data_IF_189247254446
#
_entry.id   IF_189247254446
#
_cell.length_a   1.000
_cell.length_b   1.000
_cell.length_c   1.000
_cell.angle_alpha   90.00
_cell.angle_beta   90.00
_cell.angle_gamma   90.00
#
_symmetry.space_group_name_H-M   'P 1'
#
loop_
_entity.id
_entity.type
_entity.pdbx_description
1 polymer ?
#
# COMPACT_ATOMS: atom_id res chain seq x y z
N UNK A 1 -33.80 44.68 -38.76
CA UNK A 1 -33.05 43.95 -38.84
C UNK A 1 -32.63 43.16 -37.28
N UNK A 2 -33.44 42.05 -37.42
CA UNK A 2 -33.16 41.06 -35.79
C UNK A 2 -32.25 40.11 -35.98
N UNK A 3 -31.39 40.87 -35.20
CA UNK A 3 -29.64 39.37 -35.04
C UNK A 3 -29.82 38.55 -34.20
N UNK A 4 -30.53 37.81 -34.36
CA UNK A 4 -30.62 36.47 -33.44
C UNK A 4 -28.96 36.27 -32.72
N UNK A 5 -29.21 36.42 -31.69
CA UNK A 5 -27.81 35.95 -31.37
C UNK A 5 -27.68 34.47 -30.57
N UNK A 6 -27.18 33.99 -31.24
CA UNK A 6 -26.74 32.20 -30.84
C UNK A 6 -25.72 32.20 -29.62
N UNK A 7 -26.16 31.96 -28.43
CA UNK A 7 -25.33 32.04 -27.43
C UNK A 7 -25.31 30.14 -27.70
N UNK A 8 -23.85 30.06 -28.30
CA UNK A 8 -23.24 28.64 -28.20
C UNK A 8 -22.93 28.35 -26.94
N UNK A 9 -23.44 27.80 -25.84
CA UNK A 9 -23.44 27.14 -24.63
C UNK A 9 -22.52 26.22 -24.57
N UNK A 10 -21.66 26.54 -24.79
CA UNK A 10 -20.39 25.14 -24.49
C UNK A 10 -20.38 24.98 -22.83
N UNK A 11 -21.59 23.81 -22.85
CA UNK A 11 -21.25 23.00 -21.50
C UNK A 11 -20.12 22.17 -21.40
N UNK A 12 -18.94 22.79 -21.06
CA UNK A 12 -17.48 22.35 -20.57
C UNK A 12 -18.21 20.96 -19.50
N UNK A 13 -18.56 19.60 -20.19
CA UNK A 13 -18.66 18.36 -19.28
C UNK A 13 -17.32 18.29 -18.87
N UNK A 14 -17.10 18.68 -17.70
CA UNK A 14 -15.70 18.39 -16.83
C UNK A 14 -15.89 17.06 -16.99
N UNK A 15 -15.45 16.19 -17.36
CA UNK A 15 -15.67 14.84 -17.14
C UNK A 15 -14.57 14.74 -15.76
N UNK A 16 -15.20 14.59 -14.60
CA UNK A 16 -14.41 13.90 -13.77
C UNK A 16 -13.82 12.47 -13.68
N UNK A 17 -13.15 11.98 -14.15
CA UNK A 17 -12.69 10.87 -14.73
C UNK A 17 -12.80 10.54 -13.10
N UNK A 18 -13.53 9.52 -12.44
CA UNK A 18 -13.36 8.94 -11.37
C UNK A 18 -12.52 7.66 -12.12
N UNK A 19 -11.28 7.70 -10.81
CA UNK A 19 -10.19 6.98 -11.44
C UNK A 19 -11.37 5.28 -10.38
N UNK A 20 -11.83 4.80 -10.96
CA UNK A 20 -12.10 3.44 -10.57
C UNK A 20 -10.80 2.80 -10.05
N UNK A 21 -10.63 2.53 -8.79
CA UNK A 21 -9.54 2.03 -7.99
C UNK A 21 -10.35 0.53 -7.95
N UNK A 22 -9.68 -0.38 -7.99
CA UNK A 22 -9.70 -2.07 -7.86
C UNK A 22 -9.43 -2.58 -6.46
N UNK A 23 -9.82 -3.57 -5.86
CA UNK A 23 -9.96 -4.24 -4.25
C UNK A 23 -9.03 -5.20 -4.77
N UNK A 24 -7.62 -5.19 -4.44
CA UNK A 24 -7.07 -6.72 -3.88
C UNK A 24 -6.77 -6.83 -2.36
N UNK A 25 -7.06 -8.38 -2.45
CA UNK A 25 -7.26 -8.72 -1.18
C UNK A 25 -5.81 -9.46 -1.12
N UNK A 26 -5.11 -8.57 0.33
CA UNK A 26 -3.70 -8.90 0.44
C UNK A 26 -3.35 -9.82 1.49
N UNK A 27 -3.02 -10.98 1.88
CA UNK A 27 -3.24 -11.85 2.54
C UNK A 27 -1.62 -11.86 3.25
N UNK A 28 -1.20 -11.74 4.41
CA UNK A 28 0.12 -11.42 4.84
C UNK A 28 0.24 -12.66 6.03
N UNK A 29 1.30 -13.61 5.72
CA UNK A 29 1.48 -14.59 6.71
C UNK A 29 2.81 -14.23 7.57
N UNK A 30 2.65 -14.29 8.69
CA UNK A 30 3.89 -14.07 9.52
C UNK A 30 4.78 -15.35 9.89
N UNK A 31 6.07 -15.23 10.43
CA UNK A 31 6.73 -16.21 10.61
C UNK A 31 6.69 -16.58 12.31
N UNK A 32 7.04 -17.40 12.79
CA UNK A 32 7.28 -17.38 13.91
C UNK A 32 8.20 -17.26 15.47
N UNK A 33 8.07 -15.83 14.80
CA UNK A 33 9.77 -15.49 15.14
C UNK A 33 9.35 -14.73 16.67
N UNK A 34 9.96 -14.68 18.04
CA UNK A 34 10.02 -14.17 19.12
C UNK A 34 10.07 -12.74 19.03
N UNK A 35 8.88 -12.62 20.07
CA UNK A 35 9.16 -11.11 20.38
C UNK A 35 7.35 -10.13 20.32
N UNK A 36 7.64 -9.10 20.55
CA UNK A 36 6.42 -8.74 20.70
C UNK A 36 5.62 -8.25 19.10
N UNK A 37 4.65 -7.74 18.49
CA UNK A 37 3.92 -7.67 17.70
C UNK A 37 4.61 -6.66 17.01
N UNK A 38 4.82 -7.46 15.70
CA UNK A 38 5.34 -6.45 14.41
C UNK A 38 4.51 -5.13 14.04
N UNK A 39 4.92 -4.06 14.20
CA UNK A 39 4.57 -2.85 12.92
C UNK A 39 5.44 -3.13 11.62
N UNK A 40 4.27 -2.84 10.93
CA UNK A 40 4.50 -3.20 9.09
C UNK A 40 3.92 -2.34 8.42
N UNK A 41 4.54 -1.77 7.19
CA UNK A 41 3.98 -0.79 6.89
C UNK A 41 3.84 -1.01 5.01
N UNK A 42 2.62 -1.29 4.40
CA UNK A 42 2.28 -1.30 3.11
C UNK A 42 3.00 -0.16 2.16
N UNK A 43 3.60 -0.10 1.39
CA UNK A 43 3.86 1.30 0.38
C UNK A 43 3.53 0.40 -1.14
N UNK A 44 3.31 1.57 -1.69
CA UNK A 44 3.44 1.50 -3.08
C UNK A 44 4.18 2.46 -3.84
N UNK A 45 5.25 1.85 -4.51
CA UNK A 45 6.57 1.85 -5.16
C UNK A 45 6.38 2.04 -6.19
N UNK A 46 7.15 3.22 -7.12
CA UNK A 46 7.30 3.22 -8.21
C UNK A 46 7.98 2.63 -9.02
N UNK A 47 8.54 2.88 -10.42
CA UNK A 47 9.36 1.81 -11.41
C UNK A 47 10.50 2.72 -10.88
N UNK A 48 10.98 3.85 -10.18
CA UNK A 48 12.17 4.45 -9.97
C UNK A 48 12.49 4.09 -8.13
N UNK A 49 11.99 3.18 -7.69
CA UNK A 49 12.06 2.72 -6.37
C UNK A 49 11.70 3.85 -5.25
N UNK A 50 10.79 5.11 -5.58
CA UNK A 50 10.08 6.29 -4.85
C UNK A 50 9.10 5.47 -4.69
N UNK A 51 8.76 6.30 -3.33
CA UNK A 51 7.41 5.99 -2.15
C UNK A 51 6.24 6.65 -2.96
N UNK A 52 5.69 6.35 -3.54
CA UNK A 52 4.06 7.19 -3.90
C UNK A 52 3.18 7.25 -2.97
N UNK A 53 2.96 6.31 -2.19
CA UNK A 53 1.86 6.62 -0.99
C UNK A 53 2.22 5.40 -0.37
N UNK A 54 1.02 5.19 1.33
CA UNK A 54 0.82 4.23 1.84
C UNK A 54 -0.65 3.51 1.86
N UNK A 55 -0.32 2.49 1.47
CA UNK A 55 -1.31 1.34 1.43
C UNK A 55 -2.46 0.98 2.76
N UNK A 56 -1.12 0.42 3.75
CA UNK A 56 -2.14 0.05 5.14
C UNK A 56 -1.13 0.15 6.02
N UNK A 57 -1.41 0.32 7.32
CA UNK A 57 -0.30 0.63 8.61
C UNK A 57 -1.35 -0.43 9.21
N UNK A 58 0.05 -1.45 9.91
CA UNK A 58 -0.49 -2.54 10.98
C UNK A 58 0.68 -1.85 12.03
N UNK A 59 -0.70 -1.26 12.72
CA UNK A 59 0.05 -0.68 13.62
C UNK A 59 -0.64 0.70 14.20
N UNK A 60 -1.56 0.80 15.27
CA UNK A 60 -2.65 1.76 15.96
C UNK A 60 -1.40 2.86 16.21
N UNK A 61 -0.62 2.67 17.16
CA UNK A 61 -0.46 3.63 17.81
C UNK A 61 0.98 5.02 17.00
N UNK A 62 0.77 5.58 16.79
CA UNK A 62 1.56 6.56 15.67
C UNK A 62 2.90 6.70 16.47
N UNK A 63 2.69 7.06 17.59
CA UNK A 63 4.61 6.99 18.72
C UNK A 63 5.52 6.00 18.33
N UNK A 64 5.36 4.94 17.54
CA UNK A 64 5.93 3.82 17.53
C UNK A 64 6.11 3.75 15.74
N UNK A 65 5.78 4.97 14.96
CA UNK A 65 6.02 4.84 13.72
C UNK A 65 7.26 4.82 12.98
N UNK A 66 8.42 5.79 14.07
CA UNK A 66 9.21 6.24 13.92
C UNK A 66 10.57 4.38 13.78
N UNK A 67 9.85 3.78 14.08
CA UNK A 67 10.85 2.49 13.89
C UNK A 67 11.05 1.73 12.59
N UNK A 68 9.97 2.32 11.62
CA UNK A 68 9.82 2.18 10.31
C UNK A 68 10.34 3.26 9.34
N UNK A 69 11.80 3.00 9.56
CA UNK A 69 12.50 4.52 9.49
C UNK A 69 12.90 4.78 7.80
N UNK A 70 12.26 4.19 6.97
CA UNK A 70 12.47 4.77 5.67
C UNK A 70 10.92 5.09 5.28
N UNK A 71 10.37 4.40 5.49
CA UNK A 71 8.91 5.09 5.37
C UNK A 71 8.36 6.03 6.38
N UNK A 72 8.91 6.81 7.50
CA UNK A 72 8.54 7.39 8.55
C UNK A 72 9.12 8.45 7.64
N UNK A 73 10.47 8.95 6.76
CA UNK A 73 11.16 9.89 6.52
C UNK A 73 9.88 10.77 5.26
N UNK A 74 9.50 9.68 4.29
CA UNK A 74 8.57 9.58 3.38
C UNK A 74 6.76 10.14 3.73
N UNK A 75 6.87 9.44 5.09
CA UNK A 75 5.27 9.82 5.80
C UNK A 75 5.42 11.14 6.25
N UNK A 76 6.73 11.83 7.01
CA UNK A 76 6.95 13.16 7.59
C UNK A 76 6.84 13.60 6.56
N UNK A 77 7.60 13.74 5.65
CA UNK A 77 8.05 14.82 4.43
C UNK A 77 6.71 14.91 3.77
N UNK A 78 5.95 14.12 3.71
CA UNK A 78 4.71 13.89 2.69
C UNK A 78 3.51 14.86 3.51
N UNK A 79 3.56 14.10 4.30
CA UNK A 79 2.42 15.01 5.66
C UNK A 79 1.09 14.22 5.46
N UNK A 80 1.43 12.73 4.95
CA UNK A 80 0.53 11.72 4.74
C UNK A 80 -0.39 11.58 5.83
N UNK A 81 -2.02 11.47 5.39
CA UNK A 81 -2.81 11.16 6.58
C UNK A 81 -2.88 9.44 6.17
N UNK A 82 -2.47 8.77 7.65
CA UNK A 82 -2.58 7.66 7.17
C UNK A 82 -3.72 6.61 8.45
N UNK A 83 -4.85 7.74 9.12
CA UNK A 83 -5.86 7.14 9.74
C UNK A 83 -6.72 6.31 9.58
N UNK A 84 -7.26 6.26 8.47
CA UNK A 84 -8.19 5.29 7.77
C UNK A 84 -7.20 4.20 6.88
N UNK A 85 -6.45 4.26 6.96
CA UNK A 85 -5.41 3.20 6.75
C UNK A 85 -4.68 2.26 7.74
N UNK A 86 -5.01 2.72 8.86
CA UNK A 86 -4.37 1.76 10.08
C UNK A 86 -4.83 0.82 10.88
N UNK A 87 -4.63 0.04 11.55
CA UNK A 87 -5.35 -1.14 11.90
C UNK A 87 -4.01 -1.69 13.40
N UNK A 88 -4.40 -2.83 13.70
CA UNK A 88 -3.57 -3.55 15.07
C UNK A 88 -2.27 -3.72 14.48
N UNK A 89 -1.21 -3.96 15.17
CA UNK A 89 -0.14 -4.56 14.79
C UNK A 89 -0.27 -6.26 14.88
N UNK A 90 0.33 -6.66 13.84
CA UNK A 90 0.76 -8.09 13.85
C UNK A 90 1.18 -8.73 14.51
N UNK A 91 1.14 -9.81 15.22
CA UNK A 91 1.48 -10.55 15.95
C UNK A 91 2.41 -12.02 14.88
N UNK A 92 3.68 -12.56 15.82
CA UNK A 92 3.94 -14.23 15.33
C UNK A 92 3.14 -15.34 15.15
N UNK A 93 3.13 -15.75 13.92
CA UNK A 93 2.25 -16.77 13.56
C UNK A 93 1.03 -16.40 12.89
N UNK A 94 0.63 -14.85 13.00
CA UNK A 94 -0.72 -14.23 12.74
C UNK A 94 -0.58 -14.81 10.99
N UNK A 95 -2.27 -14.91 10.68
CA UNK A 95 -2.31 -14.57 9.23
C UNK A 95 -3.99 -13.74 8.94
N UNK A 96 -3.16 -12.19 8.22
CA UNK A 96 -3.84 -11.50 8.38
C UNK A 96 -4.44 -10.99 7.01
N UNK A 97 -5.47 -10.84 6.57
CA UNK A 97 -6.11 -10.01 5.20
C UNK A 97 -6.54 -8.43 5.10
N UNK A 98 -6.05 -8.07 4.45
CA UNK A 98 -6.03 -6.81 4.01
C UNK A 98 -6.86 -6.47 2.87
N UNK A 99 -7.69 -4.99 2.51
CA UNK A 99 -8.09 -4.82 1.20
C UNK A 99 -7.50 -3.54 0.91
N UNK A 100 -6.81 -3.81 -0.62
CA UNK A 100 -5.93 -2.82 -0.73
C UNK A 100 -6.83 -2.15 -1.72
N UNK A 101 -6.52 -0.95 -2.09
CA UNK A 101 -7.24 0.32 -2.95
C UNK A 101 -6.10 0.30 -3.97
N UNK A 102 -6.19 -0.45 -5.20
CA UNK A 102 -4.68 -0.20 -6.59
C UNK A 102 -5.39 -0.05 -7.68
N UNK A 103 -4.84 1.28 -8.49
CA UNK A 103 -5.69 1.46 -9.83
C UNK A 103 -4.99 0.30 -10.87
N UNK A 104 -5.90 -0.37 -11.51
CA UNK A 104 -5.32 -1.44 -12.50
C UNK A 104 -4.64 -0.69 -13.57
N UNK A 105 -4.68 0.38 -14.02
CA UNK A 105 -3.43 1.00 -14.88
C UNK A 105 -2.35 0.91 -14.78
N UNK A 106 -1.69 0.76 -13.41
CA UNK A 106 -0.29 0.31 -12.43
C UNK A 106 -0.12 -1.07 -13.28
N UNK A 107 -0.63 -2.17 -13.49
CA UNK A 107 -0.64 -3.27 -13.27
C UNK A 107 0.37 -3.47 -14.44
N UNK A 108 1.20 -3.80 -14.41
CA UNK A 108 2.65 -4.32 -15.12
C UNK A 108 3.13 -3.56 -15.82
N UNK A 109 3.06 -2.78 -14.63
CA UNK A 109 3.93 -0.93 -15.38
C UNK A 109 5.01 -0.73 -14.37
N UNK A 110 5.97 -1.92 -13.92
CA UNK A 110 6.84 -1.35 -12.83
C UNK A 110 6.73 -1.07 -11.36
N UNK A 111 5.53 -0.81 -11.21
CA UNK A 111 5.12 -0.65 -9.70
C UNK A 111 5.36 -2.28 -8.84
N UNK A 112 5.63 -1.88 -7.20
CA UNK A 112 5.63 -2.75 -6.04
C UNK A 112 4.86 -2.17 -5.41
N UNK A 113 4.50 -3.66 -4.17
CA UNK A 113 4.04 -3.16 -2.93
C UNK A 113 5.70 -3.88 -2.20
N UNK A 114 5.27 -2.25 -1.44
CA UNK A 114 6.46 -3.12 -0.25
C UNK A 114 6.39 -3.24 1.11
N UNK A 115 6.72 -3.79 1.64
CA UNK A 115 6.40 -4.74 3.00
C UNK A 115 7.92 -4.06 3.86
N UNK A 116 7.69 -3.00 4.80
CA UNK A 116 8.65 -2.80 5.81
C UNK A 116 8.31 -2.89 6.94
N UNK A 117 9.29 -3.78 8.05
CA UNK A 117 8.31 -4.16 8.98
C UNK A 117 9.37 -4.21 10.63
N UNK A 118 9.26 -4.13 11.26
CA UNK A 118 9.94 -3.66 12.70
C UNK A 118 9.41 -4.44 13.91
N UNK A 119 10.20 -4.36 15.09
CA UNK A 119 9.67 -5.30 16.53
C UNK A 119 10.57 -4.84 17.58
N UNK A 120 10.43 -4.12 18.24
CA UNK A 120 10.89 -3.65 19.42
C UNK A 120 11.52 -4.52 19.93
N UNK A 121 12.75 -3.83 20.12
CA UNK A 121 13.77 -4.55 20.42
C UNK A 121 14.80 -5.20 19.87
N UNK A 122 14.22 -4.97 18.19
CA UNK A 122 14.86 -6.33 16.90
C UNK A 122 15.11 -5.67 16.20
N UNK A 123 15.58 -6.43 14.82
CA UNK A 123 15.71 -5.98 13.82
C UNK A 123 14.41 -5.03 12.57
N UNK A 124 14.74 -3.98 12.21
CA UNK A 124 14.31 -3.29 11.45
C UNK A 124 14.12 -3.99 9.63
N UNK A 125 13.15 -4.23 8.67
CA UNK A 125 13.66 -5.12 8.03
C UNK A 125 13.00 -3.65 6.64
N UNK A 126 14.17 -2.76 5.64
CA UNK A 126 13.15 -1.96 4.74
C UNK A 126 12.60 -2.66 3.73
N UNK A 127 12.93 -4.10 3.10
CA UNK A 127 12.48 -4.57 2.71
C UNK A 127 12.26 -6.17 2.89
N UNK A 128 11.78 -6.79 4.03
CA UNK A 128 10.89 -7.57 4.61
C UNK A 128 10.51 -8.36 3.46
N UNK A 129 9.43 -7.83 2.23
CA UNK A 129 8.57 -8.32 1.29
C UNK A 129 8.49 -7.41 0.00
N UNK A 130 8.78 -7.47 -1.30
CA UNK A 130 8.55 -6.87 -2.15
C UNK A 130 7.61 -7.70 -3.13
N UNK A 131 6.14 -7.22 -3.60
CA UNK A 131 5.64 -7.32 -4.48
C UNK A 131 5.55 -7.13 -5.34
N UNK A 132 6.30 -7.55 -6.81
CA UNK A 132 5.88 -6.55 -8.04
C UNK A 132 3.95 -6.35 -8.06
N UNK A 133 3.70 -5.12 -8.72
CA UNK A 133 2.26 -5.38 -9.65
C UNK A 133 2.16 -5.92 -10.94
N UNK A 134 2.45 -7.28 -10.52
CA UNK A 134 2.13 -8.08 -12.32
C UNK A 134 1.00 -8.82 -12.15
N UNK A 135 0.51 -9.37 -13.21
CA UNK A 135 0.09 -10.67 -13.09
C UNK A 135 0.09 -11.89 -13.16
N UNK A 136 1.36 -12.36 -12.85
CA UNK A 136 2.38 -13.38 -12.38
C UNK A 136 1.99 -13.22 -10.75
N UNK A 137 2.86 -12.63 -10.25
CA UNK A 137 2.85 -12.09 -8.62
C UNK A 137 1.24 -12.05 -8.26
N UNK A 138 0.09 -12.00 -8.67
CA UNK A 138 -1.28 -12.25 -8.50
C UNK A 138 -1.51 -13.53 -8.60
N UNK A 139 -0.97 -14.61 -9.17
CA UNK A 139 -0.83 -15.64 -9.08
C UNK A 139 0.11 -16.82 -7.76
N UNK A 140 0.65 -16.26 -7.31
CA UNK A 140 2.20 -16.75 -6.69
C UNK A 140 1.85 -16.09 -4.65
N UNK A 141 2.42 -16.89 -4.24
CA UNK A 141 2.75 -16.28 -3.11
C UNK A 141 4.31 -15.98 -2.75
N UNK A 142 4.68 -14.58 -2.33
CA UNK A 142 5.85 -13.60 -2.90
C UNK A 142 6.50 -13.98 -1.05
N UNK A 143 7.60 -14.73 -1.04
CA UNK A 143 8.59 -15.27 0.25
C UNK A 143 8.98 -13.60 0.76
N UNK A 144 8.46 -13.48 2.19
CA UNK A 144 9.01 -12.29 2.61
C UNK A 144 10.76 -12.75 3.54
N UNK A 145 11.76 -11.91 3.78
CA UNK A 145 12.77 -12.35 4.27
C UNK A 145 12.69 -11.95 5.60
N UNK A 146 12.37 -11.58 6.80
CA UNK A 146 12.42 -10.76 7.87
C UNK A 146 11.22 -11.85 8.55
N UNK A 147 10.65 -10.66 8.95
CA UNK A 147 9.08 -11.53 9.82
C UNK A 147 8.02 -11.72 9.47
N UNK A 148 7.89 -11.61 8.14
CA UNK A 148 7.11 -11.65 7.08
C UNK A 148 7.36 -13.42 6.45
N UNK A 149 6.21 -14.18 6.60
CA UNK A 149 6.85 -15.60 5.50
C UNK A 149 6.53 -15.35 4.08
N UNK A 150 5.10 -14.95 3.81
CA UNK A 150 4.63 -14.56 2.62
C UNK A 150 3.97 -13.85 2.26
N UNK A 151 3.40 -13.09 1.80
CA UNK A 151 2.47 -12.22 0.77
C UNK A 151 1.93 -13.14 -0.19
N UNK A 152 0.48 -12.87 -0.29
CA UNK A 152 -0.70 -13.51 -0.86
C UNK A 152 -1.24 -11.92 -1.35
N UNK A 153 -0.84 -11.66 -2.82
CA UNK A 153 -2.11 -11.22 -3.64
C UNK A 153 -3.15 -11.22 -4.68
N UNK A 154 -4.30 -10.53 -4.51
CA UNK A 154 -5.22 -11.15 -5.44
C UNK A 154 -6.38 -10.15 -5.85
N UNK A 155 -6.77 -10.30 -6.56
CA UNK A 155 -7.84 -8.94 -6.98
C UNK A 155 -9.06 -9.78 -6.47
N UNK A 156 -10.16 -9.01 -6.14
CA UNK A 156 -11.13 -8.99 -5.69
C UNK A 156 -12.38 -8.99 -6.95
N UNK A 157 -13.02 -10.53 -7.39
CA UNK A 157 -14.07 -9.97 -7.97
C UNK A 157 -15.09 -9.28 -7.96
#
# INVERSE_FOLDING_TARGET
FMVKKFYFLCVVLLALSAQAQNKYKCMVQMTNYSGEAAYMVVSLIDPQGSYLKTLHVFGDNSKYYDALKKWYDFYTAKKEKVDALTGASITQGDRKTIVLDLDNKLLNQGYKLRFESAVEDQYYYTTDAEVPFTTESLKEKVAGTGYVRYIRLSEVK
#
